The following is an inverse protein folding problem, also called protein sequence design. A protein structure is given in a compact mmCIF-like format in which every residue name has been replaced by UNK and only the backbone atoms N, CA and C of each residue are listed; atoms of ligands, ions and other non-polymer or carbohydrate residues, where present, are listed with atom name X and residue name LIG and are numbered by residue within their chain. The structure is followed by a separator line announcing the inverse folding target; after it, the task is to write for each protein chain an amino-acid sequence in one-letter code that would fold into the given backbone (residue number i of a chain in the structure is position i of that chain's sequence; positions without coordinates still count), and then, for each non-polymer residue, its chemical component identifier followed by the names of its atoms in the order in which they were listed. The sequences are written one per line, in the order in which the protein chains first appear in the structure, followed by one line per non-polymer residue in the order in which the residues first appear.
data_IF_104133128743
#
_entry.id   IF_104133128743
#
_cell.length_a   1.000
_cell.length_b   1.000
_cell.length_c   1.000
_cell.angle_alpha   90.00
_cell.angle_beta   90.00
_cell.angle_gamma   90.00
#
_symmetry.space_group_name_H-M   'P 1'
#
loop_
_entity.id
_entity.type
_entity.pdbx_description
1 polymer ?
#
# COMPACT_ATOMS: atom_id res chain seq x y z
N UNK A 1 1.20 -16.73 -15.68
CA UNK A 1 0.09 -16.27 -15.07
C UNK A 1 -0.83 -15.18 -15.81
N UNK A 2 -2.10 -15.35 -16.39
CA UNK A 2 -2.54 -14.68 -17.22
C UNK A 2 -3.30 -13.61 -16.11
N UNK A 3 -3.89 -11.82 -16.34
CA UNK A 3 -4.58 -11.50 -16.01
C UNK A 3 -6.15 -11.78 -16.13
N UNK A 4 -6.45 -12.00 -15.06
CA UNK A 4 -8.25 -12.40 -15.18
C UNK A 4 -8.90 -10.90 -15.15
N UNK A 5 -8.91 -10.14 -16.22
CA UNK A 5 -9.32 -9.12 -16.48
C UNK A 5 -10.89 -8.84 -16.14
N UNK A 6 -11.55 -10.32 -16.34
CA UNK A 6 -13.00 -10.02 -15.86
C UNK A 6 -13.31 -9.93 -14.18
N UNK A 7 -12.89 -10.71 -13.62
CA UNK A 7 -12.44 -10.76 -12.19
C UNK A 7 -11.97 -9.78 -11.38
N UNK A 8 -10.90 -8.92 -11.96
CA UNK A 8 -10.31 -7.81 -12.01
C UNK A 8 -11.33 -6.56 -12.14
N UNK A 9 -12.01 -6.64 -12.94
CA UNK A 9 -12.91 -5.45 -13.15
C UNK A 9 -14.57 -5.42 -12.18
N UNK A 10 -14.34 -7.16 -11.49
CA UNK A 10 -15.38 -7.24 -10.85
C UNK A 10 -15.06 -6.94 -9.35
N UNK A 11 -14.05 -7.09 -8.89
CA UNK A 11 -13.27 -6.57 -7.80
C UNK A 11 -13.18 -4.79 -7.44
N UNK A 12 -12.71 -4.69 -8.80
CA UNK A 12 -12.66 -2.89 -8.48
C UNK A 12 -14.00 -2.31 -8.09
N UNK A 13 -14.96 -2.87 -8.86
CA UNK A 13 -16.34 -2.39 -8.37
C UNK A 13 -16.81 -2.65 -6.84
N UNK A 14 -16.31 -3.92 -6.67
CA UNK A 14 -16.64 -4.49 -4.81
C UNK A 14 -15.50 -3.46 -4.28
N UNK A 15 -14.43 -3.12 -4.51
CA UNK A 15 -13.99 -2.28 -3.78
C UNK A 15 -14.82 -0.63 -3.87
N UNK A 16 -14.64 -0.47 -4.84
CA UNK A 16 -15.49 1.07 -5.16
C UNK A 16 -16.77 1.27 -3.99
N UNK A 17 -17.52 0.27 -4.21
CA UNK A 17 -18.44 -0.02 -4.02
C UNK A 17 -18.73 0.07 -2.20
N UNK A 18 -17.37 -0.52 -1.40
CA UNK A 18 -16.57 -0.14 -0.50
C UNK A 18 -16.35 0.81 0.10
N UNK A 19 -15.94 1.61 -0.30
CA UNK A 19 -14.93 3.17 -0.19
C UNK A 19 -15.39 4.10 -0.62
N UNK A 20 -16.27 3.89 -1.64
CA UNK A 20 -16.85 4.99 -2.50
C UNK A 20 -16.00 5.84 -3.85
N UNK A 21 -15.64 7.03 -3.95
CA UNK A 21 -15.03 7.44 -4.18
C UNK A 21 -13.84 8.05 -3.99
N UNK A 22 -12.85 7.97 -4.49
CA UNK A 22 -11.15 8.72 -4.33
C UNK A 22 -11.33 9.65 -2.80
N UNK A 23 -12.64 10.69 -3.45
CA UNK A 23 -12.75 11.94 -2.55
C UNK A 23 -13.12 11.26 -0.96
N UNK A 24 -13.53 10.43 -0.84
CA UNK A 24 -14.65 9.78 0.08
C UNK A 24 -13.58 9.46 0.97
N UNK A 25 -12.56 8.52 0.36
CA UNK A 25 -11.36 8.26 1.15
C UNK A 25 -10.88 8.68 2.43
N UNK A 26 -10.48 8.49 3.97
CA UNK A 26 -10.35 9.31 4.75
C UNK A 26 -8.53 10.11 4.68
N UNK A 27 -8.33 11.42 5.20
CA UNK A 27 -6.90 11.68 5.00
C UNK A 27 -5.95 10.95 6.35
N UNK A 28 -5.09 10.41 5.77
CA UNK A 28 -4.02 10.54 6.80
C UNK A 28 -2.60 11.24 6.76
N UNK A 29 -1.94 11.40 7.64
CA UNK A 29 -1.07 13.04 7.41
C UNK A 29 0.90 11.68 7.23
N UNK A 30 0.75 10.33 7.44
CA UNK A 30 2.00 9.24 7.22
C UNK A 30 1.59 8.18 7.35
N UNK A 31 1.76 7.18 6.64
CA UNK A 31 1.99 6.07 6.41
C UNK A 31 2.10 5.13 7.41
N UNK A 32 3.28 5.48 8.50
CA UNK A 32 4.07 4.69 9.97
C UNK A 32 3.02 5.31 10.86
N UNK A 33 2.05 5.94 10.81
CA UNK A 33 1.05 6.12 11.65
C UNK A 33 -0.14 4.79 11.58
N UNK A 34 -0.54 5.05 10.24
CA UNK A 34 -1.65 3.70 9.87
C UNK A 34 -1.12 2.30 10.40
N UNK A 35 0.19 2.52 10.26
CA UNK A 35 1.51 0.85 10.18
C UNK A 35 0.42 0.55 11.98
N UNK A 36 1.23 1.89 12.85
CA UNK A 36 1.26 1.40 14.42
C UNK A 36 -0.55 1.26 14.83
N UNK A 37 -1.29 1.54 14.39
CA UNK A 37 -2.45 0.85 14.42
C UNK A 37 -2.94 -0.35 14.14
N UNK A 38 -1.97 -1.05 13.69
CA UNK A 38 -2.43 -2.85 13.31
C UNK A 38 -1.19 -3.84 13.30
N UNK A 39 -0.45 -2.68 14.08
CA UNK A 39 0.73 -3.84 14.63
C UNK A 39 0.41 -3.50 16.14
N UNK A 40 1.51 -4.31 17.01
CA UNK A 40 2.01 -4.58 17.66
C UNK A 40 3.53 -5.08 18.45
N UNK A 41 3.37 -4.50 19.70
CA UNK A 41 4.88 -6.04 20.59
C UNK A 41 4.73 -7.24 19.95
N UNK A 42 6.18 -7.70 19.78
CA UNK A 42 6.16 -9.31 19.23
C UNK A 42 5.92 -9.49 17.97
N UNK A 43 5.59 -8.72 16.68
CA UNK A 43 4.75 -8.78 15.64
C UNK A 43 6.58 -9.81 14.88
N UNK A 44 6.13 -10.08 14.21
CA UNK A 44 6.50 -10.62 13.05
C UNK A 44 6.82 -9.95 11.66
N UNK A 45 7.48 -9.16 11.66
CA UNK A 45 7.14 -8.16 10.29
C UNK A 45 8.21 -8.13 8.83
N UNK A 46 7.43 -8.23 8.18
CA UNK A 46 8.20 -8.60 6.67
C UNK A 46 7.90 -7.21 5.76
N UNK A 47 9.35 -6.26 5.53
CA UNK A 47 9.16 -4.98 4.05
C UNK A 47 9.85 -5.46 3.11
N UNK A 48 8.85 -5.44 2.20
CA UNK A 48 9.13 -5.64 0.79
C UNK A 48 9.12 -4.37 -0.39
N UNK A 49 10.67 -4.08 -0.38
CA UNK A 49 11.00 -3.33 -0.90
C UNK A 49 11.80 -2.41 0.26
N UNK A 50 12.41 -2.67 1.27
CA UNK A 50 12.95 -2.25 2.22
C UNK A 50 13.65 -0.97 1.87
N UNK A 51 14.76 -0.83 0.82
CA UNK A 51 15.28 0.35 0.78
C UNK A 51 16.56 0.11 1.71
N UNK A 52 16.81 1.38 2.57
CA UNK A 52 17.47 1.54 3.30
C UNK A 52 17.26 1.10 4.91
N UNK A 53 16.28 0.29 4.81
CA UNK A 53 15.63 -0.36 5.85
C UNK A 53 14.86 0.82 7.41
N UNK A 54 15.22 1.84 6.89
CA UNK A 54 14.51 2.90 7.74
C UNK A 54 13.31 2.89 8.74
N UNK A 55 12.71 2.20 7.92
CA UNK A 55 11.33 1.51 8.46
C UNK A 55 11.47 0.98 9.56
N UNK A 56 12.32 0.14 10.06
CA UNK A 56 12.70 -0.81 11.25
C UNK A 56 12.64 -0.08 12.26
N UNK A 57 13.24 1.10 12.21
CA UNK A 57 13.32 2.20 13.26
C UNK A 57 12.14 3.12 13.95
N UNK A 58 10.97 2.88 13.04
CA UNK A 58 9.83 3.10 13.09
C UNK A 58 9.18 2.65 14.22
N UNK A 59 9.21 0.90 13.65
CA UNK A 59 8.54 -0.33 14.45
C UNK A 59 9.06 -0.22 15.81
N UNK A 60 10.00 -0.04 16.17
CA UNK A 60 10.98 0.22 17.31
C UNK A 60 10.40 0.81 17.81
N UNK A 61 10.21 2.38 17.41
CA UNK A 61 9.97 3.17 18.20
C UNK A 61 8.31 3.17 18.59
N UNK A 62 7.43 2.94 18.04
CA UNK A 62 6.05 2.28 18.16
C UNK A 62 5.88 0.77 19.27
N UNK A 63 6.46 0.19 19.19
CA UNK A 63 6.37 -1.21 19.45
C UNK A 63 7.17 -2.00 20.53
N UNK A 64 8.36 -1.22 20.45
CA UNK A 64 9.85 -1.74 21.18
C UNK A 64 10.29 -2.72 20.49
N UNK A 65 9.56 -4.12 20.93
CA UNK A 65 10.78 -5.22 20.31
C UNK A 65 9.60 -6.16 19.12
N UNK A 66 10.35 -6.01 18.06
CA UNK A 66 9.63 -6.78 16.75
C UNK A 66 10.67 -7.44 16.13
N UNK A 67 10.37 -8.65 15.48
CA UNK A 67 11.34 -9.31 14.71
C UNK A 67 10.94 -9.16 13.20
N UNK A 68 12.14 -8.06 12.71
CA UNK A 68 12.10 -7.30 11.85
C UNK A 68 12.64 -8.09 10.63
N UNK A 69 12.52 -8.64 9.23
CA UNK A 69 12.54 -9.16 8.32
C UNK A 69 12.40 -7.85 7.32
N UNK A 70 13.69 -7.99 6.05
CA UNK A 70 13.69 -6.97 4.85
C UNK A 70 13.83 -7.70 3.72
N UNK A 71 13.43 -7.48 2.62
CA UNK A 71 13.34 -8.14 1.61
C UNK A 71 13.64 -6.67 0.31
N UNK A 72 14.72 -6.69 -0.49
CA UNK A 72 14.88 -5.60 -1.77
C UNK A 72 15.88 -6.52 -2.26
N UNK A 73 15.50 -5.99 -4.05
CA UNK A 73 16.21 -6.45 -5.27
C UNK A 73 17.43 -5.60 -4.93
N UNK A 74 17.45 -4.69 -4.83
CA UNK A 74 19.00 -3.73 -4.68
C UNK A 74 19.86 -4.13 -3.71
N UNK A 75 20.58 -4.29 -4.61
CA UNK A 75 22.04 -4.61 -3.32
C UNK A 75 23.13 -3.94 -2.78
N UNK A 76 22.22 -2.33 -2.64
CA UNK A 76 22.89 -1.21 -2.04
C UNK A 76 22.80 -1.53 -0.23
N UNK A 77 22.09 -2.10 0.04
CA UNK A 77 21.79 -2.11 1.28
C UNK A 77 21.90 -3.71 2.08
N UNK A 78 21.96 -4.00 2.72
CA UNK A 78 21.76 -5.92 3.17
C UNK A 78 20.29 -6.16 3.72
N UNK A 79 19.97 -6.97 2.95
CA UNK A 79 18.86 -7.35 3.50
C UNK A 79 18.67 -8.71 3.45
N UNK A 80 17.52 -9.07 4.77
CA UNK A 80 17.30 -10.71 4.85
C UNK A 80 17.01 -11.54 3.38
N UNK A 81 16.18 -10.78 2.56
CA UNK A 81 15.85 -11.75 1.31
C UNK A 81 16.42 -10.92 -0.14
N UNK A 82 16.81 -11.52 -0.80
CA UNK A 82 16.93 -10.32 -1.86
C UNK A 82 15.77 -10.47 -3.64
N UNK A 83 14.79 -11.38 -2.84
CA UNK A 83 13.78 -11.64 -3.98
C UNK A 83 12.64 -11.75 -2.82
N UNK A 84 11.30 -11.30 -2.80
CA UNK A 84 9.98 -11.74 -2.35
C UNK A 84 9.69 -13.62 -2.28
N UNK A 85 10.30 -14.28 -3.62
CA UNK A 85 10.52 -15.68 -4.30
C UNK A 85 10.99 -16.68 -2.75
N UNK A 86 11.77 -15.31 -2.47
CA UNK A 86 13.30 -16.67 -1.35
C UNK A 86 12.72 -16.37 -0.01
N UNK A 87 11.48 -15.29 0.80
CA UNK A 87 11.13 -15.32 2.19
C UNK A 87 10.70 -16.87 2.31
N UNK A 88 11.07 -16.95 3.54
CA UNK A 88 10.38 -17.67 4.40
C UNK A 88 10.19 -17.42 5.32
N UNK A 89 8.99 -18.47 6.16
CA UNK A 89 8.50 -18.04 7.73
C UNK A 89 7.14 -17.86 7.31
N UNK A 90 6.26 -17.12 8.32
CA UNK A 90 4.86 -16.37 7.96
C UNK A 90 4.93 -15.07 9.17
N UNK A 91 4.27 -14.23 8.20
CA UNK A 91 4.46 -12.92 9.43
C UNK A 91 2.76 -12.23 9.46
N UNK A 92 3.43 -11.26 10.58
CA UNK A 92 2.14 -10.88 11.30
C UNK A 92 1.62 -10.07 10.25
N UNK A 93 2.70 -9.05 9.82
CA UNK A 93 2.43 -7.98 9.47
C UNK A 93 3.31 -8.16 7.87
N UNK A 94 2.72 -7.56 6.47
CA UNK A 94 3.80 -7.56 5.62
C UNK A 94 3.25 -5.92 4.92
N UNK A 95 4.37 -4.71 5.05
CA UNK A 95 4.54 -4.10 4.17
C UNK A 95 5.22 -3.39 2.49
N UNK A 96 4.87 -2.76 1.94
CA UNK A 96 5.57 -2.42 0.76
C UNK A 96 5.05 -1.07 0.62
N UNK A 97 5.96 -0.36 0.57
CA UNK A 97 5.75 1.01 0.17
C UNK A 97 6.23 1.56 -1.06
N UNK A 98 5.47 2.24 -1.76
CA UNK A 98 6.28 2.83 -3.43
C UNK A 98 6.62 1.73 -4.27
N UNK A 99 6.23 0.42 -3.98
CA UNK A 99 6.85 -0.29 -5.14
C UNK A 99 6.26 -0.68 -6.11
N UNK A 100 4.80 -1.34 -4.99
CA UNK A 100 3.87 -2.11 -6.64
C UNK A 100 3.80 -1.11 -7.91
N UNK A 101 4.23 0.58 -7.98
CA UNK A 101 3.89 0.82 -9.15
C UNK A 101 4.82 0.84 -10.40
N UNK A 102 6.54 0.22 -9.65
CA UNK A 102 7.53 0.09 -10.49
C UNK A 102 7.35 -1.19 -11.22
N UNK A 103 6.55 -2.37 -10.84
CA UNK A 103 6.30 -3.66 -11.22
C UNK A 103 5.22 -3.53 -12.20
N UNK A 104 5.56 -4.73 -13.54
CA UNK A 104 4.57 -5.19 -14.03
C UNK A 104 3.12 -5.26 -13.57
N UNK A 105 2.26 -5.31 -14.45
CA UNK A 105 0.33 -5.95 -13.62
C UNK A 105 0.80 -7.28 -13.34
N UNK A 106 1.43 -7.75 -14.11
CA UNK A 106 1.82 -9.23 -13.76
C UNK A 106 2.49 -9.78 -12.62
N UNK A 107 3.67 -8.72 -12.21
CA UNK A 107 4.45 -9.13 -11.26
C UNK A 107 3.94 -8.59 -10.29
N UNK A 108 3.04 -7.62 -10.45
CA UNK A 108 2.58 -6.77 -9.12
C UNK A 108 0.97 -7.96 -8.45
N UNK A 109 0.78 -8.58 -9.33
CA UNK A 109 -0.18 -9.45 -8.82
C UNK A 109 0.33 -10.17 -8.41
N UNK A 110 1.23 -10.97 -8.70
CA UNK A 110 2.50 -12.22 -8.15
C UNK A 110 2.80 -12.05 -6.62
N UNK A 111 3.47 -10.97 -6.82
CA UNK A 111 3.79 -10.21 -5.61
C UNK A 111 2.89 -9.97 -3.99
N UNK A 112 2.00 -9.41 -4.75
CA UNK A 112 0.77 -9.52 -4.11
C UNK A 112 -0.01 -10.89 -3.80
N UNK A 113 -0.14 -12.28 -4.44
CA UNK A 113 -0.33 -13.31 -3.98
C UNK A 113 0.62 -13.99 -3.15
N UNK A 114 2.27 -13.42 -3.07
CA UNK A 114 2.94 -14.22 -2.29
C UNK A 114 2.73 -13.33 -1.08
N UNK A 115 2.51 -12.28 -0.62
CA UNK A 115 2.48 -11.08 0.23
C UNK A 115 1.60 -12.50 0.91
N UNK A 116 0.13 -12.54 0.46
CA UNK A 116 -1.09 -13.02 1.12
C UNK A 116 -0.50 -14.79 1.46
N UNK A 117 0.58 -15.56 0.66
CA UNK A 117 0.54 -16.79 1.08
C UNK A 117 1.51 -16.96 2.62
N UNK A 118 2.11 -15.38 2.53
CA UNK A 118 3.23 -15.52 3.47
C UNK A 118 2.90 -14.86 4.88
N UNK A 119 1.65 -14.29 5.12
CA UNK A 119 0.79 -14.05 6.34
C UNK A 119 0.16 -14.91 6.98
N UNK A 120 0.52 -14.98 7.98
CA UNK A 120 -0.50 -15.65 8.67
C UNK A 120 -2.02 -15.66 8.76
N UNK A 121 -3.23 -16.21 9.19
CA UNK A 121 -4.65 -15.98 8.94
C UNK A 121 -4.69 -15.16 10.09
N UNK A 122 -5.20 -13.85 9.89
CA UNK A 122 -5.69 -12.65 10.53
C UNK A 122 -4.27 -11.67 10.15
N UNK A 123 -3.36 -11.87 9.68
CA UNK A 123 -1.88 -10.53 9.42
C UNK A 123 -2.43 -10.15 8.43
N UNK A 124 -1.91 -8.92 8.78
CA UNK A 124 -2.16 -7.84 8.07
C UNK A 124 -1.14 -7.14 6.53
N UNK A 125 -1.48 -6.99 5.21
CA UNK A 125 -0.63 -6.42 4.31
C UNK A 125 -1.14 -4.56 4.66
N UNK A 126 -0.27 -4.16 4.56
CA UNK A 126 -0.16 -2.65 4.30
C UNK A 126 1.01 -2.22 2.94
N UNK A 127 0.43 -1.69 2.16
CA UNK A 127 0.64 -0.80 0.56
C UNK A 127 0.49 0.29 0.29
N UNK A 128 1.29 1.45 0.14
CA UNK A 128 1.21 2.55 -0.33
C UNK A 128 1.82 2.36 -2.28
N UNK A 129 0.80 3.43 -2.74
CA UNK A 129 1.30 3.54 -4.09
C UNK A 129 1.00 5.15 -4.22
N UNK A 130 1.53 5.82 -5.58
CA UNK A 130 1.53 6.80 -5.71
C UNK A 130 -0.15 7.28 -6.24
N UNK A 131 -1.06 8.38 -6.05
CA UNK A 131 -2.24 8.95 -6.30
C UNK A 131 -2.61 9.42 -7.75
N UNK A 132 -2.92 8.38 -8.76
CA UNK A 132 -3.16 8.67 -9.83
C UNK A 132 -3.86 9.52 -10.35
N UNK A 133 -4.94 9.73 -9.12
CA UNK A 133 -5.51 11.66 -9.21
C UNK A 133 -4.77 12.01 -9.02
N UNK A 134 -3.90 12.60 -8.59
CA UNK A 134 -2.32 13.14 -8.49
C UNK A 134 -1.60 13.63 -9.71
N UNK A 135 -1.47 13.58 -10.90
CA UNK A 135 -1.09 12.97 -11.74
C UNK A 135 0.60 13.36 -11.32
N UNK A 136 1.44 14.49 -10.87
CA UNK A 136 2.56 14.83 -10.89
C UNK A 136 3.11 13.55 -9.41
N UNK A 137 2.53 12.81 -8.82
CA UNK A 137 2.58 12.03 -7.74
C UNK A 137 3.69 10.60 -8.69
N UNK A 138 2.38 10.05 -9.75
CA UNK A 138 2.79 9.42 -10.53
C UNK A 138 3.75 9.29 -11.78
N UNK A 139 3.82 10.88 -12.26
CA UNK A 139 4.50 11.05 -13.87
C UNK A 139 5.87 11.66 -13.26
N UNK A 140 6.22 12.02 -12.18
CA UNK A 140 7.58 12.71 -11.96
C UNK A 140 8.70 11.50 -12.13
N UNK A 141 8.87 10.31 -11.70
CA UNK A 141 9.45 9.02 -11.83
C UNK A 141 9.51 8.06 -13.15
N UNK A 142 10.06 8.07 -13.50
CA UNK A 142 10.35 7.35 -15.17
C UNK A 142 10.10 5.91 -14.65
N UNK A 143 10.68 5.87 -13.71
CA UNK A 143 10.38 3.95 -13.29
C UNK A 143 9.00 3.67 -12.55
N UNK A 144 8.21 4.05 -12.79
CA UNK A 144 6.88 3.66 -12.29
C UNK A 144 6.12 3.75 -13.48
N UNK A 145 6.02 2.50 -14.12
CA UNK A 145 5.16 1.96 -14.85
C UNK A 145 3.94 1.22 -14.68
N UNK A 146 3.61 0.96 -13.99
CA UNK A 146 1.55 0.59 -13.82
C UNK A 146 1.22 1.77 -12.60
N UNK A 147 0.24 2.14 -13.22
CA UNK A 147 -0.73 3.10 -12.71
C UNK A 147 -1.78 2.63 -12.01
N UNK A 148 -1.85 2.50 -10.60
CA UNK A 148 -2.89 1.99 -10.58
C UNK A 148 -3.52 3.16 -9.59
N UNK A 149 -5.08 2.71 -9.80
CA UNK A 149 -5.90 3.93 -9.18
C UNK A 149 -6.28 3.05 -7.40
N UNK A 150 -7.06 3.95 -6.96
CA UNK A 150 -7.38 3.05 -5.35
C UNK A 150 -8.12 1.87 -5.51
N UNK A 151 -9.39 1.58 -6.48
CA UNK A 151 -9.83 0.69 -6.80
C UNK A 151 -9.60 -0.71 -7.25
N UNK A 152 -8.54 -0.44 -8.52
CA UNK A 152 -7.58 -1.18 -8.65
C UNK A 152 -6.94 -2.42 -8.17
N UNK A 153 -6.15 -1.39 -7.33
CA UNK A 153 -5.15 -1.70 -6.29
C UNK A 153 -6.17 -2.76 -5.29
N UNK A 154 -7.30 -2.16 -4.53
CA UNK A 154 -8.12 -2.88 -3.75
C UNK A 154 -8.37 -4.37 -4.88
N UNK A 155 -8.75 -4.48 -6.01
CA UNK A 155 -9.21 -5.15 -6.63
C UNK A 155 -7.88 -6.25 -6.86
N UNK A 156 -6.77 -5.64 -7.00
CA UNK A 156 -5.75 -7.22 -6.78
C UNK A 156 -5.79 -7.69 -5.95
N UNK A 157 -5.30 -6.75 -4.43
CA UNK A 157 -5.33 -7.07 -3.18
C UNK A 157 -7.23 -8.88 -2.79
N UNK A 158 -7.63 -8.17 -3.35
CA UNK A 158 -9.49 -8.71 -3.29
C UNK A 158 -9.26 -10.28 -4.28
N UNK A 159 -8.28 -10.30 -5.34
CA UNK A 159 -8.21 -11.01 -6.39
C UNK A 159 -7.01 -12.31 -5.36
N UNK A 160 -6.62 -11.90 -4.68
CA UNK A 160 -5.16 -12.68 -3.97
C UNK A 160 -6.03 -13.32 -2.93
N UNK A 161 -7.27 -12.99 -2.29
CA UNK A 161 -7.50 -13.67 -1.29
C UNK A 161 -7.91 -12.38 0.18
N UNK A 162 -7.44 -11.50 -0.04
CA UNK A 162 -7.51 -10.43 0.78
C UNK A 162 -8.99 -10.08 1.45
N UNK A 163 -9.20 -9.24 2.32
CA UNK A 163 -10.33 -8.68 2.65
C UNK A 163 -9.91 -7.37 2.72
N UNK A 164 -10.45 -6.51 2.41
CA UNK A 164 -9.65 -4.81 2.92
C UNK A 164 -10.22 -4.03 3.71
N UNK A 165 -9.97 -3.87 4.90
CA UNK A 165 -9.52 -3.64 6.14
C UNK A 165 -9.93 -1.66 5.68
N UNK A 166 -9.25 -1.16 5.26
CA UNK A 166 -8.98 0.69 5.33
C UNK A 166 -8.39 0.73 4.14
N UNK A 167 -9.26 1.92 3.34
CA UNK A 167 -8.28 2.75 2.56
C UNK A 167 -7.71 4.47 3.01
N UNK A 168 -6.78 5.12 3.10
CA UNK A 168 -7.18 6.40 3.08
C UNK A 168 -5.70 7.52 1.65
N UNK A 169 -6.43 8.35 1.90
CA UNK A 169 -5.05 9.09 0.99
C UNK A 169 -4.34 10.14 1.75
N UNK A 170 -2.79 10.12 1.68
CA UNK A 170 -1.91 10.61 2.50
C UNK A 170 -1.55 12.13 1.86
N UNK A 171 -1.51 12.88 2.57
CA UNK A 171 -1.18 14.47 2.57
C UNK A 171 0.09 14.67 3.01
N UNK A 172 0.78 15.54 2.65
CA UNK A 172 2.47 15.54 2.58
C UNK A 172 2.26 16.88 2.99
N UNK A 173 0.96 17.86 2.84
CA UNK A 173 1.35 19.42 2.63
C UNK A 173 1.22 20.39 4.17
N UNK A 174 1.51 21.55 4.04
CA UNK A 174 1.67 22.22 5.18
C UNK A 174 0.29 22.17 5.91
N UNK A 175 0.18 23.11 6.73
CA UNK A 175 -1.57 23.28 7.59
C UNK A 175 -1.79 24.09 6.66
N UNK A 176 -1.22 25.30 6.23
CA UNK A 176 -2.04 26.48 5.28
C UNK A 176 -2.81 25.62 4.20
N UNK A 177 -1.74 25.24 3.51
CA UNK A 177 -2.04 24.12 2.14
C UNK A 177 -2.83 23.37 2.64
N UNK A 178 -3.16 22.46 3.21
CA UNK A 178 -4.28 21.52 4.05
C UNK A 178 -5.58 22.48 3.52
N UNK A 179 -5.82 23.35 4.49
CA UNK A 179 -6.97 24.42 4.45
C UNK A 179 -7.23 24.07 3.30
N UNK A 180 -6.56 25.42 2.55
CA UNK A 180 -7.19 25.61 1.11
C UNK A 180 -7.44 25.04 0.30
N UNK A 181 -6.68 23.54 0.39
CA UNK A 181 -6.90 22.07 -0.86
C UNK A 181 -8.11 21.59 -0.07
N UNK A 182 -8.09 21.07 0.97
CA UNK A 182 -9.33 20.95 1.59
C UNK A 182 -10.75 21.44 1.44
N UNK A 183 -10.93 22.63 2.25
CA UNK A 183 -11.96 23.38 2.15
C UNK A 183 -12.55 24.13 0.66
N UNK A 184 -11.39 25.17 0.73
CA UNK A 184 -11.73 26.23 -0.42
C UNK A 184 -11.73 25.85 -2.07
N UNK A 185 -10.75 24.66 -2.47
CA UNK A 185 -10.47 24.40 -3.26
C UNK A 185 -11.11 22.90 -3.88
N UNK A 186 -11.43 22.34 -3.14
CA UNK A 186 -12.17 21.04 -2.90
C UNK A 186 -13.17 20.52 -4.32
N UNK A 187 -14.28 21.33 -3.80
CA UNK A 187 -15.34 21.45 -5.35
C UNK A 187 -14.63 21.67 -6.35
N UNK A 188 -13.34 22.60 -7.08
CA UNK A 188 -13.30 22.92 -7.88
C UNK A 188 -12.33 21.20 -8.41
N UNK A 189 -11.81 20.77 -7.37
CA UNK A 189 -11.13 19.47 -7.88
C UNK A 189 -11.75 18.55 -7.96
N UNK A 190 -12.70 18.16 -6.74
CA UNK A 190 -13.80 17.18 -7.81
C UNK A 190 -14.46 17.16 -9.34
N UNK A 191 -14.60 18.28 -9.44
CA UNK A 191 -15.64 19.11 -10.77
C UNK A 191 -14.06 18.53 -11.56
N UNK A 192 -12.91 18.56 -11.35
CA UNK A 192 -12.44 18.46 -12.68
C UNK A 192 -11.21 16.97 -12.50
N UNK A 193 -11.59 16.46 -11.62
CA UNK A 193 -11.29 15.02 -11.37
C UNK A 193 -10.26 14.66 -11.38
N UNK A 194 -9.29 15.49 -10.39
CA UNK A 194 -7.98 15.11 -9.62
C UNK A 194 -8.24 15.57 -7.96
N UNK A 195 -6.88 15.24 -7.20
CA UNK A 195 -7.08 15.35 -5.90
C UNK A 195 -5.48 15.47 -5.63
N UNK A 196 -5.06 16.10 -4.46
CA UNK A 196 -3.88 16.61 -4.10
C UNK A 196 -3.46 15.18 -2.77
N UNK A 197 -3.80 14.61 -2.95
CA UNK A 197 -3.02 13.90 -1.81
C UNK A 197 -1.67 12.90 -2.78
N UNK A 198 -0.88 12.70 -2.42
CA UNK A 198 0.07 12.06 -3.21
C UNK A 198 0.19 11.04 -3.28
N UNK A 199 -0.42 9.87 -2.16
CA UNK A 199 -0.30 8.66 -2.24
C UNK A 199 -1.78 7.99 -1.40
N UNK A 200 -1.52 6.73 -2.18
CA UNK A 200 -2.93 6.01 -1.40
C UNK A 200 -2.24 4.88 -0.70
N UNK A 201 -3.05 4.58 0.88
CA UNK A 201 -2.44 3.80 1.71
C UNK A 201 -3.76 2.34 1.31
N UNK A 202 -3.45 1.46 1.55
CA UNK A 202 -4.36 0.43 1.69
C UNK A 202 -4.05 -0.72 3.11
N UNK A 203 -4.76 -1.36 3.35
CA UNK A 203 -4.49 -1.77 4.88
C UNK A 203 -5.76 -3.10 4.22
N UNK A 204 -4.77 -4.45 4.44
CA UNK A 204 -5.56 -5.86 3.83
C UNK A 204 -5.24 -7.08 4.71
N UNK A 205 -6.27 -8.00 5.01
CA UNK A 205 -6.24 -8.50 5.97
C UNK A 205 -6.35 -9.68 5.14
N UNK A 206 -5.39 -10.92 5.49
CA UNK A 206 -6.00 -12.44 5.56
C UNK A 206 -6.99 -12.99 6.35
N UNK A 207 -7.64 -13.62 5.77
CA UNK A 207 -8.97 -14.00 6.22
C UNK A 207 -8.31 -15.30 7.43
N UNK A 208 -9.02 -15.20 8.39
CA UNK A 208 -8.91 -16.10 9.43
C UNK A 208 -9.90 -17.74 8.83
N UNK A 209 -9.83 -18.22 7.91
CA UNK A 209 -10.18 -19.15 7.93
C UNK A 209 -10.36 -20.73 8.53
#
# INVERSE_FOLDING_TARGET
MSIDWQNLYQERRATAKQFGEIWDLPIESRYHRVVAKHGGKGFSVLEVGAGDRSFEIKLQDYWGEVTYRSCDIDPTYTHDFGHIDEVTGEYDLICAFELIEHLTLIDAQRMVVRMHSLLKPGGIAILTTPNVYYPPAFLRDATHITPLCYDELGGLLRLAGFELRAMYRLYHDSVFKKIIRRYLMYPVFRTIGIDFARQIIVVAEKPVT
#
